data_IF_373725706346
#
_entry.id   IF_373725706346
#
_cell.length_a   1.000
_cell.length_b   1.000
_cell.length_c   1.000
_cell.angle_alpha   90.00
_cell.angle_beta   90.00
_cell.angle_gamma   90.00
#
_symmetry.space_group_name_H-M   'P 1'
#
loop_
_entity.id
_entity.type
_entity.pdbx_description
1 polymer ?
#
# COMPACT_ATOMS: atom_id res chain seq x y z
N UNK A 1 17.69 -4.17 3.17
CA UNK A 1 17.53 -3.45 4.45
C UNK A 1 16.22 -2.14 3.94
N UNK A 2 16.52 -1.17 4.87
CA UNK A 2 15.97 0.03 4.42
C UNK A 2 17.06 1.55 4.41
N UNK A 3 16.19 1.89 3.08
CA UNK A 3 17.36 2.87 2.40
C UNK A 3 16.72 4.08 2.65
N UNK A 4 17.68 5.04 2.62
CA UNK A 4 17.15 6.41 2.97
C UNK A 4 16.21 7.20 1.65
N UNK A 5 15.17 7.42 1.69
CA UNK A 5 14.74 8.14 0.47
C UNK A 5 15.00 9.38 0.09
N UNK A 6 15.53 9.82 -1.60
CA UNK A 6 15.72 10.95 -1.42
C UNK A 6 14.57 12.52 -1.05
N UNK A 7 15.02 13.16 -1.40
CA UNK A 7 14.08 14.64 -1.29
C UNK A 7 12.91 14.48 -2.03
N UNK A 8 13.07 14.11 -3.38
CA UNK A 8 12.05 14.14 -4.22
C UNK A 8 11.00 12.81 -3.77
N UNK A 9 11.22 11.86 -3.67
CA UNK A 9 10.52 10.89 -3.00
C UNK A 9 9.99 11.11 -1.65
N UNK A 10 10.68 11.64 -1.16
CA UNK A 10 10.18 11.80 0.52
C UNK A 10 8.77 13.26 0.33
N UNK A 11 8.92 14.28 -0.76
CA UNK A 11 7.77 15.23 -1.18
C UNK A 11 6.63 14.64 -1.79
N UNK A 12 7.01 13.41 -2.56
CA UNK A 12 5.90 12.58 -3.38
C UNK A 12 5.12 11.89 -2.44
N UNK A 13 5.95 11.10 -1.82
CA UNK A 13 5.86 10.66 -0.79
C UNK A 13 4.53 11.46 0.30
N UNK A 14 4.71 12.90 0.70
CA UNK A 14 4.08 13.29 1.53
C UNK A 14 2.56 13.95 1.08
N UNK A 15 3.02 14.53 -0.20
CA UNK A 15 1.91 14.74 -1.22
C UNK A 15 1.01 13.51 -1.39
N UNK A 16 1.17 12.44 -1.87
CA UNK A 16 0.10 11.67 -2.08
C UNK A 16 -0.33 10.61 -0.32
N UNK A 17 0.14 11.35 0.54
CA UNK A 17 -0.31 11.24 1.69
C UNK A 17 -1.31 11.78 2.17
N UNK A 18 -1.31 13.29 1.36
CA UNK A 18 -2.28 14.24 1.85
C UNK A 18 -3.59 14.11 0.67
N UNK A 19 -2.80 14.25 -0.54
CA UNK A 19 -3.71 14.10 -1.42
C UNK A 19 -5.00 12.52 -1.42
N UNK A 20 -4.69 11.83 -0.69
CA UNK A 20 -5.42 10.38 -0.55
C UNK A 20 -6.06 10.32 1.06
N UNK A 21 -5.73 11.68 1.56
CA UNK A 21 -6.06 11.64 2.87
C UNK A 21 -7.73 11.50 2.45
N UNK A 22 -8.68 11.26 3.53
CA UNK A 22 -10.16 11.34 3.65
C UNK A 22 -10.89 11.28 4.73
N UNK A 23 -11.81 12.52 5.25
CA UNK A 23 -12.44 12.92 6.30
C UNK A 23 -13.12 12.08 6.33
N UNK A 24 -13.18 10.57 6.94
CA UNK A 24 -14.16 9.73 6.57
C UNK A 24 -13.89 8.51 7.77
N UNK A 25 -15.08 8.37 8.79
CA UNK A 25 -14.34 7.50 9.38
C UNK A 25 -15.54 5.82 9.39
N UNK A 26 -14.74 5.17 9.14
CA UNK A 26 -15.45 3.39 8.53
C UNK A 26 -15.53 2.79 9.90
N UNK A 27 -16.31 1.47 9.98
CA UNK A 27 -16.34 0.43 10.96
C UNK A 27 -15.34 0.42 11.26
N UNK A 28 -13.72 0.35 11.15
CA UNK A 28 -13.21 -0.40 11.16
C UNK A 28 -12.27 0.08 12.21
N UNK A 29 -12.25 1.27 12.42
CA UNK A 29 -11.54 2.10 13.55
C UNK A 29 -12.21 1.98 15.15
N UNK A 30 -11.54 1.41 15.71
CA UNK A 30 -11.98 1.20 16.93
C UNK A 30 -11.62 2.40 18.02
N UNK A 31 -12.87 3.02 17.89
CA UNK A 31 -13.08 3.91 19.18
C UNK A 31 -12.24 5.31 19.29
N UNK A 32 -10.80 5.57 18.49
CA UNK A 32 -10.27 6.81 18.05
C UNK A 32 -10.87 7.73 17.41
N UNK A 33 -11.46 8.96 17.39
CA UNK A 33 -11.37 10.31 16.45
C UNK A 33 -10.52 9.49 15.46
N UNK A 34 -10.88 10.09 14.30
CA UNK A 34 -10.29 10.18 12.91
C UNK A 34 -9.30 11.76 13.15
N UNK A 35 -8.17 11.45 12.91
CA UNK A 35 -7.02 12.92 12.67
C UNK A 35 -7.61 13.21 11.99
N UNK A 36 -7.38 14.85 11.53
CA UNK A 36 -7.65 15.61 10.49
C UNK A 36 -6.89 15.49 9.16
N UNK A 37 -5.64 15.37 9.54
CA UNK A 37 -4.58 14.88 8.37
C UNK A 37 -3.64 14.17 9.27
N UNK A 38 -2.48 13.20 8.32
CA UNK A 38 -1.29 12.84 8.51
C UNK A 38 -0.67 13.74 8.33
N UNK A 39 0.66 13.86 9.13
CA UNK A 39 1.87 13.84 9.23
C UNK A 39 3.06 12.71 8.48
N UNK A 40 3.95 13.06 7.98
CA UNK A 40 4.93 12.26 7.82
C UNK A 40 6.44 12.59 8.15
N UNK A 41 6.69 11.95 8.98
CA UNK A 41 7.58 12.24 9.97
C UNK A 41 9.19 11.28 9.66
N UNK A 42 9.06 10.02 9.01
CA UNK A 42 10.12 9.63 8.04
C UNK A 42 9.98 8.66 7.22
N UNK A 43 10.43 8.49 6.25
CA UNK A 43 10.16 7.51 5.08
C UNK A 43 11.81 6.68 5.19
N UNK A 44 11.43 5.61 4.17
CA UNK A 44 12.65 5.30 3.81
C UNK A 44 11.92 3.56 3.05
N UNK A 45 12.96 3.41 1.71
CA UNK A 45 12.60 2.58 0.77
C UNK A 45 12.72 0.93 1.45
N UNK A 46 12.45 0.40 1.35
CA UNK A 46 12.68 -0.94 1.50
C UNK A 46 12.77 -1.71 0.18
N UNK A 47 14.10 -2.45 0.67
CA UNK A 47 15.21 -2.88 -0.68
C UNK A 47 15.41 -4.36 -0.35
N UNK A 48 14.88 -5.26 -0.45
CA UNK A 48 15.29 -6.74 -0.54
C UNK A 48 14.64 -7.34 -1.88
N UNK A 49 16.26 -7.92 -2.54
CA UNK A 49 15.93 -8.63 -3.70
C UNK A 49 15.13 -10.02 -3.87
N UNK A 50 15.30 -10.40 -2.77
CA UNK A 50 14.42 -11.99 -3.02
C UNK A 50 13.30 -11.28 -2.83
N UNK A 51 12.24 -10.69 -2.23
CA UNK A 51 11.27 -9.96 -2.86
C UNK A 51 10.99 -9.46 -3.74
N UNK A 52 11.39 -8.92 -4.08
CA UNK A 52 11.54 -8.26 -5.68
C UNK A 52 11.30 -9.31 -6.75
N UNK A 53 12.70 -10.29 -7.01
CA UNK A 53 12.78 -11.32 -7.64
C UNK A 53 11.32 -12.08 -7.98
N UNK A 54 10.81 -12.46 -6.47
CA UNK A 54 9.54 -12.91 -6.19
C UNK A 54 7.98 -12.39 -7.10
N UNK A 55 8.31 -10.84 -6.80
CA UNK A 55 7.38 -9.98 -6.93
C UNK A 55 7.35 -10.36 -8.44
N UNK A 56 8.42 -9.93 -9.58
CA UNK A 56 8.85 -10.12 -10.55
C UNK A 56 8.22 -11.68 -11.39
N UNK A 57 8.25 -12.40 -10.91
CA UNK A 57 7.90 -14.02 -11.30
C UNK A 57 6.44 -13.80 -11.29
N UNK A 58 5.64 -12.99 -10.25
CA UNK A 58 4.52 -13.34 -10.03
C UNK A 58 3.52 -12.49 -10.95
N UNK A 59 3.91 -11.34 -10.93
CA UNK A 59 3.73 -10.27 -12.13
C UNK A 59 3.82 -10.70 -13.69
N UNK A 60 4.86 -11.85 -13.90
CA UNK A 60 5.26 -12.39 -15.11
C UNK A 60 3.96 -13.15 -15.55
N UNK A 61 3.70 -14.31 -14.39
CA UNK A 61 3.06 -14.80 -14.34
C UNK A 61 1.90 -14.46 -14.64
N UNK A 62 1.22 -13.34 -14.38
CA UNK A 62 -0.14 -13.01 -14.41
C UNK A 62 -0.21 -12.08 -16.06
N UNK A 63 1.11 -11.55 -16.40
CA UNK A 63 1.46 -11.42 -17.71
C UNK A 63 1.23 -12.18 -19.01
N UNK A 64 1.72 -13.28 -18.55
CA UNK A 64 1.58 -14.83 -19.71
C UNK A 64 0.15 -15.27 -19.44
N UNK A 65 -1.00 -15.19 -18.35
CA UNK A 65 -1.82 -15.72 -18.32
C UNK A 65 -2.47 -14.48 -19.03
N UNK A 66 -2.30 -13.03 -18.93
CA UNK A 66 -3.46 -12.45 -19.63
C UNK A 66 -2.54 -12.01 -20.81
N UNK A 67 -2.11 -12.75 -22.32
CA UNK A 67 -1.52 -12.00 -23.12
C UNK A 67 -2.07 -10.31 -23.76
N UNK A 68 -3.16 -9.94 -23.37
CA UNK A 68 -4.22 -9.33 -24.07
C UNK A 68 -3.90 -7.78 -23.40
N UNK A 69 -3.44 -7.91 -22.64
CA UNK A 69 -3.84 -7.33 -21.01
C UNK A 69 -4.84 -7.67 -20.39
N UNK A 70 -5.15 -7.19 -18.97
CA UNK A 70 -6.13 -7.16 -17.89
C UNK A 70 -6.91 -6.22 -18.31
N UNK A 71 -8.14 -5.99 -17.94
CA UNK A 71 -9.62 -5.10 -17.85
C UNK A 71 -8.93 -3.60 -17.35
N UNK A 72 -8.60 -2.19 -17.67
CA UNK A 72 -7.97 -1.54 -16.77
C UNK A 72 -9.19 -1.13 -15.65
N UNK A 73 -8.22 -1.28 -14.90
CA UNK A 73 -8.85 -0.38 -13.31
C UNK A 73 -9.55 0.73 -13.51
N UNK A 74 -8.84 1.40 -13.98
CA UNK A 74 -9.66 2.63 -14.77
C UNK A 74 -11.56 2.84 -15.23
N UNK A 75 -11.86 1.35 -15.73
CA UNK A 75 -13.07 1.39 -16.11
C UNK A 75 -13.83 1.23 -15.19
N UNK A 76 -13.63 0.70 -13.65
CA UNK A 76 -14.41 0.46 -12.58
C UNK A 76 -14.36 1.84 -11.57
N UNK A 77 -13.88 2.30 -12.04
CA UNK A 77 -13.74 3.59 -10.41
C UNK A 77 -12.66 5.06 -11.10
N UNK A 78 -11.97 4.98 -12.22
CA UNK A 78 -11.47 6.07 -12.69
C UNK A 78 -10.00 6.09 -11.96
N UNK A 79 -9.33 6.81 -12.57
CA UNK A 79 -7.80 6.72 -11.87
C UNK A 79 -7.45 6.87 -10.52
N UNK A 80 -6.61 5.80 -10.36
CA UNK A 80 -6.39 5.56 -9.18
C UNK A 80 -5.09 6.59 -8.43
N UNK A 81 -6.17 7.09 -7.19
CA UNK A 81 -5.92 8.58 -6.10
C UNK A 81 -4.28 8.61 -6.14
N UNK A 82 -3.77 7.20 -6.31
CA UNK A 82 -1.99 7.55 -5.71
C UNK A 82 -1.46 7.56 -6.70
N UNK A 83 -1.99 7.69 -7.83
CA UNK A 83 -1.46 7.91 -9.43
C UNK A 83 -0.45 9.36 -9.61
N UNK A 84 -1.31 9.91 -8.90
CA UNK A 84 -1.28 12.13 -9.04
C UNK A 84 -0.07 12.18 -7.91
N UNK A 85 0.47 11.26 -7.40
CA UNK A 85 1.69 11.80 -6.49
C UNK A 85 2.71 11.46 -6.32
N UNK A 86 2.89 10.15 -7.60
CA UNK A 86 3.79 9.52 -7.80
C UNK A 86 5.19 10.19 -8.68
N UNK A 87 6.19 10.29 -8.68
CA UNK A 87 7.46 10.72 -9.41
C UNK A 87 7.06 9.95 -10.75
N UNK A 88 7.50 10.69 -11.81
CA UNK A 88 6.93 10.48 -13.10
C UNK A 88 8.14 8.94 -13.56
N UNK A 89 9.18 9.24 -12.96
CA UNK A 89 10.03 7.85 -13.12
C UNK A 89 9.53 6.48 -12.72
N UNK A 90 8.98 6.77 -11.30
CA UNK A 90 8.34 5.74 -10.88
C UNK A 90 6.95 5.29 -11.53
N UNK A 91 6.12 6.30 -11.96
CA UNK A 91 4.82 5.92 -12.70
C UNK A 91 4.87 5.18 -14.13
N UNK A 92 5.87 5.56 -14.91
CA UNK A 92 6.57 5.21 -16.19
C UNK A 92 7.28 3.63 -16.36
N UNK A 93 7.37 3.36 -14.83
CA UNK A 93 7.74 2.28 -14.50
C UNK A 93 6.76 1.12 -14.20
N UNK A 94 5.79 1.55 -14.16
CA UNK A 94 4.16 0.73 -14.15
C UNK A 94 3.72 -0.23 -15.13
N UNK A 95 3.50 -1.31 -15.15
CA UNK A 95 3.15 -2.42 -16.12
C UNK A 95 1.82 -2.05 -15.79
N UNK A 96 0.73 -0.81 -16.93
CA UNK A 96 -0.40 -0.94 -16.97
C UNK A 96 -1.16 -2.34 -17.34
N UNK A 97 -0.66 -2.89 -18.28
CA UNK A 97 -1.17 -3.98 -18.88
C UNK A 97 -1.92 -5.29 -18.05
N UNK A 98 -1.43 -5.13 -16.49
CA UNK A 98 -1.77 -6.47 -15.64
C UNK A 98 -1.93 -5.13 -14.17
N UNK A 99 -2.24 -4.11 -14.42
CA UNK A 99 -3.24 -3.05 -13.27
C UNK A 99 -1.82 -3.01 -12.33
N UNK A 100 -0.20 -3.00 -12.52
CA UNK A 100 0.60 -2.56 -11.57
C UNK A 100 -0.02 -0.65 -11.13
N UNK A 101 -0.58 -0.59 -9.69
CA UNK A 101 -0.20 0.43 -9.29
C UNK A 101 0.75 0.29 -7.71
N UNK A 102 0.39 1.42 -7.14
CA UNK A 102 1.11 1.92 -5.84
C UNK A 102 -0.25 1.94 -4.83
N UNK A 103 -0.20 1.15 -3.58
CA UNK A 103 -1.43 1.44 -2.68
C UNK A 103 -1.01 1.71 -1.26
N UNK A 104 -1.86 2.01 -0.19
CA UNK A 104 -1.25 1.74 1.10
C UNK A 104 -1.91 0.85 1.82
N UNK A 105 -0.96 0.52 2.90
CA UNK A 105 -1.31 -0.93 3.53
C UNK A 105 -0.72 -0.06 5.08
N UNK A 106 -1.76 -0.16 5.86
CA UNK A 106 -1.71 -0.01 7.79
C UNK A 106 -0.99 -1.00 8.46
N UNK A 107 -0.31 -0.88 9.34
CA UNK A 107 -0.14 -1.91 10.12
C UNK A 107 0.80 -1.19 11.29
N UNK A 108 1.54 -2.27 12.24
CA UNK A 108 2.58 -1.37 13.34
C UNK A 108 3.84 -1.56 12.72
N UNK A 109 4.65 -0.56 13.53
CA UNK A 109 6.26 -0.95 13.30
C UNK A 109 6.88 -2.31 12.57
N UNK A 110 6.12 -2.72 14.32
CA UNK A 110 7.13 -4.46 14.14
C UNK A 110 6.11 -5.01 12.59
N UNK A 111 5.14 -4.88 12.20
CA UNK A 111 4.19 -5.52 11.78
C UNK A 111 5.14 -5.19 9.85
N UNK A 112 5.67 -4.01 10.01
CA UNK A 112 5.91 -3.43 8.34
C UNK A 112 7.50 -4.14 8.60
N UNK A 113 8.00 -4.10 9.63
CA UNK A 113 9.25 -4.62 10.01
C UNK A 113 9.61 -6.00 9.51
N UNK A 114 8.51 -7.09 9.85
CA UNK A 114 8.25 -8.21 9.35
C UNK A 114 7.75 -8.62 8.18
N UNK A 115 7.06 -7.60 7.32
CA UNK A 115 6.78 -7.58 5.91
C UNK A 115 7.98 -7.24 5.03
N UNK A 116 8.63 -5.87 5.36
CA UNK A 116 10.08 -5.93 4.59
C UNK A 116 10.68 -6.86 4.43
N UNK A 117 11.21 -7.49 5.99
CA UNK A 117 12.37 -8.83 6.14
C UNK A 117 11.50 -10.14 4.65
N UNK A 118 10.76 -10.58 5.17
CA UNK A 118 9.71 -11.88 4.53
C UNK A 118 8.61 -11.67 3.49
N UNK A 119 8.06 -10.46 2.95
CA UNK A 119 7.05 -10.43 2.58
C UNK A 119 5.66 -10.40 3.45
N UNK A 120 4.78 -9.83 2.23
CA UNK A 120 2.95 -10.76 2.75
C UNK A 120 3.10 -12.27 3.31
N UNK A 121 2.57 -12.33 4.72
CA UNK A 121 2.42 -13.80 5.15
C UNK A 121 0.66 -14.30 5.05
N UNK A 122 0.19 -14.82 4.25
CA UNK A 122 -1.52 -14.77 3.67
C UNK A 122 -1.71 -15.30 4.79
N UNK A 123 -1.23 -16.25 5.66
CA UNK A 123 -1.43 -17.17 6.76
C UNK A 123 -1.86 -16.06 8.09
N UNK A 124 -1.41 -14.46 8.09
CA UNK A 124 -1.72 -13.71 8.92
C UNK A 124 -2.94 -12.59 7.98
N UNK A 125 -3.34 -12.95 7.10
CA UNK A 125 -5.00 -12.07 6.70
C UNK A 125 -5.63 -12.35 7.34
N UNK A 126 -6.40 -11.67 7.52
CA UNK A 126 -7.94 -10.85 8.52
C UNK A 126 -7.47 -11.23 9.80
N UNK A 127 -5.89 -11.72 10.52
CA UNK A 127 -6.27 -11.65 12.17
C UNK A 127 -6.02 -10.55 12.95
N UNK A 128 -6.05 -9.12 11.90
CA UNK A 128 -6.06 -8.02 12.74
C UNK A 128 -7.44 -7.41 12.88
N UNK A 129 -8.10 -7.39 10.96
CA UNK A 129 -9.69 -7.20 10.96
C UNK A 129 -9.96 -7.60 9.61
N UNK A 130 -11.55 -7.61 9.61
CA UNK A 130 -12.33 -7.53 8.27
C UNK A 130 -11.97 -8.76 7.29
N UNK A 131 -12.63 -9.47 7.41
CA UNK A 131 -12.36 -10.46 5.57
C UNK A 131 -13.56 -10.22 4.71
N UNK A 132 -13.50 -8.63 4.31
CA UNK A 132 -15.21 -8.72 3.73
C UNK A 132 -15.40 -9.29 2.57
N UNK A 133 -13.70 -9.24 1.98
CA UNK A 133 -13.76 -10.11 0.31
C UNK A 133 -12.63 -10.83 0.76
N UNK A 134 -12.84 -12.04 1.57
CA UNK A 134 -12.23 -12.86 2.25
C UNK A 134 -10.60 -12.53 2.62
N UNK A 135 -10.16 -13.94 2.70
CA UNK A 135 -8.66 -14.04 3.89
C UNK A 135 -7.42 -13.42 2.34
N UNK A 136 -7.41 -12.53 2.56
CA UNK A 136 -5.81 -11.74 1.50
C UNK A 136 -5.22 -10.54 2.20
N UNK A 137 -4.38 -9.89 1.67
CA UNK A 137 -3.64 -8.43 1.80
C UNK A 137 -4.54 -7.00 1.60
N UNK A 138 -5.00 -6.65 2.29
CA UNK A 138 -5.98 -5.39 1.98
C UNK A 138 -5.11 -4.15 2.10
N UNK A 139 -5.27 -3.70 0.85
CA UNK A 139 -4.42 -2.26 0.70
C UNK A 139 -5.53 -0.96 0.21
N UNK A 140 -5.18 -0.28 -0.16
CA UNK A 140 -6.19 1.19 -0.05
C UNK A 140 -5.70 2.51 -0.87
N UNK A 141 -6.28 2.78 -1.73
CA UNK A 141 -5.95 4.04 -2.25
C UNK A 141 -5.71 5.44 -1.09
N UNK A 142 -6.39 5.36 -0.42
CA UNK A 142 -6.70 6.20 0.83
C UNK A 142 -6.11 6.27 2.01
N UNK A 143 -5.19 6.88 2.28
CA UNK A 143 -3.97 6.98 3.48
C UNK A 143 -4.83 6.78 4.32
N UNK A 144 -5.83 7.41 4.91
CA UNK A 144 -6.66 7.38 5.76
C UNK A 144 -7.52 6.23 6.74
N UNK A 145 -7.51 5.61 5.38
CA UNK A 145 -8.24 4.13 5.20
C UNK A 145 -7.22 3.30 5.98
N UNK A 146 -6.28 3.36 5.58
CA UNK A 146 -5.19 2.31 5.90
C UNK A 146 -4.74 2.70 6.91
N UNK A 147 -4.42 4.11 7.79
CA UNK A 147 -4.19 4.59 8.72
C UNK A 147 -5.02 4.19 10.13
N UNK A 148 -6.20 3.79 9.86
CA UNK A 148 -7.62 2.71 10.77
C UNK A 148 -6.66 1.28 11.24
N UNK A 149 -5.88 1.03 10.36
CA UNK A 149 -5.11 -0.38 10.66
C UNK A 149 -3.48 -0.16 11.36
N UNK A 150 -3.11 0.96 11.16
CA UNK A 150 -1.94 1.26 11.71
C UNK A 150 -1.78 1.51 13.15
N UNK A 151 -0.95 0.78 13.72
CA UNK A 151 -0.57 1.10 15.02
C UNK A 151 0.65 1.60 15.52
N UNK A 152 0.52 1.82 16.52
CA UNK A 152 2.11 2.49 17.57
C UNK A 152 2.56 1.03 17.79
N UNK A 153 4.03 1.54 17.93
CA UNK A 153 4.78 0.24 19.00
C UNK A 153 4.66 1.00 20.48
N UNK A 154 3.99 0.08 21.35
CA UNK A 154 3.44 0.84 22.56
C UNK A 154 4.87 1.27 23.25
N UNK A 155 5.78 0.70 23.38
CA UNK A 155 7.33 1.09 23.73
C UNK A 155 8.07 1.52 22.57
N UNK A 156 9.12 1.83 22.99
CA UNK A 156 10.12 2.12 21.87
C UNK A 156 10.75 3.29 21.43
N UNK A 157 11.31 3.20 20.26
CA UNK A 157 11.77 4.51 19.31
C UNK A 157 10.85 4.92 18.14
N UNK A 158 9.13 4.17 17.94
CA UNK A 158 8.60 3.87 16.91
C UNK A 158 7.51 4.35 18.35
N UNK A 159 7.29 4.79 19.19
CA UNK A 159 6.20 4.90 20.43
C UNK A 159 5.49 6.06 19.83
N UNK A 160 4.28 6.51 19.44
CA UNK A 160 3.20 7.68 18.95
C UNK A 160 3.32 7.54 17.69
N UNK A 161 4.29 6.32 16.93
CA UNK A 161 4.01 6.43 15.33
C UNK A 161 3.57 5.84 14.92
N UNK A 162 3.30 5.69 13.83
CA UNK A 162 1.85 5.06 13.23
C UNK A 162 3.01 5.06 11.80
N UNK A 163 2.62 3.48 11.25
CA UNK A 163 3.20 2.54 9.89
C UNK A 163 2.32 2.63 8.68
N UNK A 164 2.32 3.18 7.66
CA UNK A 164 2.10 2.81 6.62
C UNK A 164 2.87 2.38 5.54
N UNK A 165 3.01 1.17 4.70
CA UNK A 165 3.14 0.98 3.64
C UNK A 165 2.75 1.44 2.39
N UNK A 166 3.81 1.86 1.42
CA UNK A 166 3.48 1.93 0.17
C UNK A 166 3.93 0.84 -0.87
N UNK A 167 2.99 0.17 -1.40
CA UNK A 167 3.22 -1.22 -2.03
C UNK A 167 2.72 -0.88 -3.48
N UNK A 168 3.96 -1.65 -3.96
CA UNK A 168 3.64 -2.12 -5.62
C UNK A 168 3.29 -3.02 -5.94
N UNK A 169 2.15 -3.12 -6.38
CA UNK A 169 1.01 -3.81 -6.33
C UNK A 169 0.85 -4.38 -7.48
N UNK A 170 0.49 -6.18 -8.44
CA UNK A 170 -0.10 -6.21 -9.38
C UNK A 170 -1.27 -6.89 -9.56
N UNK A 171 -2.66 -5.80 -9.70
CA UNK A 171 -3.91 -6.39 -9.49
C UNK A 171 -4.28 -7.51 -10.58
N UNK A 172 -4.07 -7.43 -11.63
CA UNK A 172 -4.06 -8.40 -12.72
C UNK A 172 -5.33 -8.09 -12.73
N UNK A 173 -6.33 -9.34 -13.35
CA UNK A 173 -7.66 -9.02 -14.16
C UNK A 173 -8.70 -8.93 -12.57
N UNK A 174 -8.73 -7.61 -12.49
CA UNK A 174 -9.42 -7.52 -11.21
C UNK A 174 -11.62 -8.05 -11.11
N UNK A 175 -11.68 -8.06 -10.25
CA UNK A 175 -13.39 -8.88 -9.79
C UNK A 175 -13.75 -7.84 -8.60
N UNK A 176 -14.41 -6.61 -9.55
CA UNK A 176 -15.21 -5.45 -9.52
C UNK A 176 -16.25 -6.09 -8.71
N UNK A 177 -16.88 -5.77 -7.19
CA UNK A 177 -17.62 -5.62 -6.19
C UNK A 177 -18.39 -4.47 -6.16
N UNK A 178 -19.57 -3.95 -6.45
CA UNK A 178 -20.14 -2.79 -6.03
C UNK A 178 -21.20 -2.44 -4.90
#
# INVERSE_FOLDING_TARGET
SLEKVSPEEYKSLEAMLTDTFRDIQTRDRRGAAIPRALRLVKASRVENWALWERYCAARHGIQTRHTRGCTPVATFGGKLATESGLLQTTKSDLHHKVNEAFLWHGTSPGGAQGISQSGFKLDLAGSNAGTMYGKGVYLAECSSKSDEYASDDKTGIYKDLFCLLLCRVTLGEVLHLT
#
